data_IF_792019496968
#
_entry.id   IF_792019496968
#
_cell.length_a   1.000
_cell.length_b   1.000
_cell.length_c   1.000
_cell.angle_alpha   90.00
_cell.angle_beta   90.00
_cell.angle_gamma   90.00
#
_symmetry.space_group_name_H-M   'P 1'
#
loop_
_entity.id
_entity.type
_entity.pdbx_description
1 polymer ?
#
# COMPACT_ATOMS: atom_id res chain seq x y z
N UNK A 1 8.88 -21.42 -18.49
CA UNK A 1 9.12 -21.74 -16.83
C UNK A 1 9.99 -20.63 -15.52
N UNK A 2 10.59 -19.67 -16.26
CA UNK A 2 10.73 -18.59 -15.30
C UNK A 2 10.02 -17.35 -15.49
N UNK A 3 9.52 -17.03 -16.67
CA UNK A 3 8.10 -16.15 -16.44
C UNK A 3 7.09 -16.19 -15.51
N UNK A 4 6.46 -17.48 -15.66
CA UNK A 4 5.41 -17.80 -14.68
C UNK A 4 5.78 -17.75 -13.53
N UNK A 5 7.12 -18.70 -12.69
CA UNK A 5 7.41 -17.94 -11.71
C UNK A 5 7.70 -16.95 -10.80
N UNK A 6 8.12 -15.92 -11.84
CA UNK A 6 8.14 -14.27 -11.55
C UNK A 6 6.72 -13.43 -11.03
N UNK A 7 5.82 -14.38 -12.09
CA UNK A 7 4.59 -13.49 -12.10
C UNK A 7 4.34 -13.85 -10.47
N UNK A 8 3.97 -15.21 -10.73
CA UNK A 8 3.34 -15.76 -9.09
C UNK A 8 4.16 -15.24 -7.80
N UNK A 9 5.68 -15.06 -8.11
CA UNK A 9 6.17 -14.05 -7.28
C UNK A 9 5.61 -12.68 -6.57
N UNK A 10 5.33 -12.09 -8.00
CA UNK A 10 5.45 -10.83 -7.59
C UNK A 10 3.49 -10.53 -7.28
N UNK A 11 2.75 -11.49 -7.91
CA UNK A 11 1.36 -11.72 -7.23
C UNK A 11 1.21 -11.94 -5.96
N UNK A 12 2.04 -12.77 -5.48
CA UNK A 12 2.44 -13.23 -4.08
C UNK A 12 2.55 -12.05 -2.99
N UNK A 13 3.55 -11.34 -3.39
CA UNK A 13 4.03 -10.28 -2.67
C UNK A 13 3.09 -8.69 -2.59
N UNK A 14 2.12 -8.85 -3.93
CA UNK A 14 1.33 -7.96 -3.94
C UNK A 14 -0.18 -8.16 -2.55
N UNK A 15 -0.26 -9.24 -3.01
CA UNK A 15 -1.52 -10.48 -2.08
C UNK A 15 -1.01 -10.39 -0.57
N UNK A 16 0.03 -10.23 -0.20
CA UNK A 16 0.68 -10.26 1.60
C UNK A 16 1.02 -9.25 1.66
N UNK A 17 0.67 -8.03 1.00
CA UNK A 17 1.17 -6.44 1.61
C UNK A 17 0.08 -5.83 1.97
N UNK A 18 0.25 -4.43 2.45
CA UNK A 18 -1.05 -3.65 2.84
C UNK A 18 -1.64 -2.50 1.97
N UNK A 19 -2.88 -3.85 1.53
CA UNK A 19 -3.78 -3.52 0.28
C UNK A 19 -4.71 -2.46 0.08
N UNK A 20 -4.44 -2.00 1.77
CA UNK A 20 -5.37 -0.69 1.75
C UNK A 20 -4.38 0.45 1.28
N UNK A 21 -3.12 0.70 1.56
CA UNK A 21 -1.98 1.41 0.97
C UNK A 21 -1.92 0.97 -0.09
N UNK A 22 -1.84 0.15 -1.09
CA UNK A 22 -1.32 0.07 -2.26
C UNK A 22 -2.83 0.02 -3.31
N UNK A 23 -3.76 -0.15 -2.56
CA UNK A 23 -5.36 0.58 -3.24
C UNK A 23 -4.79 2.18 -3.34
N UNK A 24 -4.94 2.78 -2.67
CA UNK A 24 -4.89 4.44 -2.82
C UNK A 24 -3.23 4.46 -3.68
N UNK A 25 -2.34 4.15 -3.17
CA UNK A 25 -1.22 4.67 -4.12
C UNK A 25 -1.47 4.51 -5.57
N UNK A 26 -2.09 3.19 -6.06
CA UNK A 26 -2.52 2.85 -7.28
C UNK A 26 -3.52 4.24 -7.73
N UNK A 27 -4.68 4.44 -7.34
CA UNK A 27 -5.41 5.56 -7.30
C UNK A 27 -4.78 6.65 -7.50
N UNK A 28 -3.66 7.27 -6.80
CA UNK A 28 -3.09 8.55 -6.83
C UNK A 28 -2.01 8.57 -7.93
N UNK A 29 -1.70 7.52 -8.72
CA UNK A 29 -0.48 7.37 -9.57
C UNK A 29 -2.00 7.69 -11.09
N UNK A 30 -2.73 6.48 -11.04
CA UNK A 30 -3.89 6.95 -12.02
C UNK A 30 -4.38 8.44 -11.95
N UNK A 31 -4.35 9.24 -11.03
CA UNK A 31 -4.89 10.43 -10.89
C UNK A 31 -4.00 11.70 -11.36
N UNK A 32 -2.86 11.20 -11.20
CA UNK A 32 -1.76 12.14 -11.37
C UNK A 32 -1.53 12.67 -12.58
N UNK A 33 -2.24 12.01 -13.86
CA UNK A 33 -1.94 12.56 -15.19
C UNK A 33 -3.14 13.93 -14.97
N UNK A 34 -4.01 13.78 -15.09
CA UNK A 34 -5.36 14.04 -15.12
C UNK A 34 -5.97 15.23 -13.95
N UNK A 35 -5.07 15.41 -12.99
CA UNK A 35 -5.39 16.27 -11.76
C UNK A 35 -4.66 17.03 -11.36
N UNK A 36 -5.27 18.03 -10.86
CA UNK A 36 -4.48 19.63 -10.35
C UNK A 36 -3.28 18.78 -9.13
N UNK A 37 -2.47 19.66 -9.09
CA UNK A 37 -1.26 19.03 -7.91
C UNK A 37 -1.95 19.49 -6.06
N UNK A 38 -2.99 20.69 -6.32
CA UNK A 38 -3.10 20.75 -4.86
C UNK A 38 -4.22 19.85 -4.96
N UNK A 39 -5.51 19.56 -5.87
CA UNK A 39 -6.26 18.56 -5.35
C UNK A 39 -5.44 17.11 -5.10
N UNK A 40 -4.31 16.49 -5.51
CA UNK A 40 -3.73 15.68 -5.20
C UNK A 40 -3.44 15.63 -4.07
N UNK A 41 -2.72 16.65 -3.46
CA UNK A 41 -1.84 17.14 -2.37
C UNK A 41 -2.90 16.43 -0.91
N UNK A 42 -4.24 17.31 -1.43
CA UNK A 42 -5.63 17.14 -0.20
C UNK A 42 -5.77 15.66 -0.56
N UNK A 43 -6.08 15.10 -1.20
CA UNK A 43 -6.34 13.89 -1.36
C UNK A 43 -5.00 12.62 -0.76
N UNK A 44 -3.96 13.03 -0.87
CA UNK A 44 -2.86 12.67 0.11
C UNK A 44 -3.40 12.49 1.17
N UNK A 45 -3.15 13.57 1.85
CA UNK A 45 -3.70 13.69 3.26
C UNK A 45 -4.55 13.00 3.77
N UNK A 46 -5.82 12.93 3.19
CA UNK A 46 -7.08 12.37 3.68
C UNK A 46 -6.86 10.70 3.37
N UNK A 47 -6.13 10.18 2.10
CA UNK A 47 -5.74 8.39 2.20
C UNK A 47 -4.93 8.34 2.98
N UNK A 48 -3.77 9.07 3.50
CA UNK A 48 -2.56 8.71 4.71
C UNK A 48 -3.32 8.63 5.85
N UNK A 49 -4.47 9.73 5.86
CA UNK A 49 -5.03 9.21 7.16
C UNK A 49 -6.10 8.10 7.85
N UNK A 50 -6.29 7.95 6.45
CA UNK A 50 -7.17 6.31 6.40
C UNK A 50 -6.44 5.10 6.34
N UNK A 51 -4.99 5.38 5.63
CA UNK A 51 -3.86 4.45 5.91
C UNK A 51 -3.51 4.65 7.90
N UNK A 52 -3.21 5.31 8.35
CA UNK A 52 -2.72 5.17 9.43
C UNK A 52 -3.59 4.75 10.29
N UNK A 53 -5.03 4.35 10.49
CA UNK A 53 -6.37 4.09 11.08
C UNK A 53 -6.31 2.38 10.62
N UNK A 54 -5.60 1.68 9.81
CA UNK A 54 -5.94 0.70 9.51
C UNK A 54 -5.32 -0.07 10.58
N UNK A 55 -5.50 -1.75 10.56
CA UNK A 55 -4.56 -2.40 11.14
C UNK A 55 -3.32 -2.89 10.56
N UNK A 56 -3.41 -2.88 9.42
CA UNK A 56 -2.03 -3.34 8.87
C UNK A 56 -0.93 -2.24 9.48
N UNK A 57 -1.44 -1.02 9.20
CA UNK A 57 -0.26 0.34 9.66
C UNK A 57 0.27 0.33 11.37
N UNK A 58 -0.68 -0.13 11.91
CA UNK A 58 -0.44 -0.67 13.07
C UNK A 58 0.90 -1.88 13.44
N UNK A 59 0.10 -2.74 12.39
CA UNK A 59 1.43 -3.70 12.10
C UNK A 59 2.60 -3.80 11.93
N UNK A 60 2.85 -2.72 10.29
CA UNK A 60 3.82 -2.69 9.84
C UNK A 60 4.71 -1.45 11.27
N UNK A 61 4.44 -0.48 11.57
CA UNK A 61 4.90 0.28 12.76
C UNK A 61 5.39 -0.68 14.01
N UNK A 62 4.78 -1.80 14.49
CA UNK A 62 4.68 -2.63 15.17
C UNK A 62 6.22 -3.62 14.91
N UNK A 63 6.11 -3.98 13.72
CA UNK A 63 7.02 -4.65 13.50
C UNK A 63 8.12 -4.19 13.01
N UNK A 64 8.32 -2.85 12.38
CA UNK A 64 9.45 -2.05 12.27
C UNK A 64 10.01 -1.85 13.34
N UNK A 65 9.08 -1.31 15.07
CA UNK A 65 10.11 -1.25 16.17
C UNK A 65 10.79 -2.53 16.88
N UNK A 66 9.86 -3.70 16.34
CA UNK A 66 10.42 -4.93 16.89
C UNK A 66 11.23 -5.93 15.67
N UNK A 67 12.17 -5.00 14.97
CA UNK A 67 12.89 -6.00 13.62
C UNK A 67 12.21 -7.05 13.19
N UNK A 68 11.22 -7.18 12.94
CA UNK A 68 11.18 -8.17 12.53
C UNK A 68 9.65 -8.29 10.75
N UNK A 69 9.97 -8.97 10.25
CA UNK A 69 8.44 -9.27 8.92
C UNK A 69 7.40 -8.58 9.26
N UNK A 70 6.58 -7.87 9.01
CA UNK A 70 5.11 -7.10 9.13
C UNK A 70 4.34 -8.58 8.13
N UNK A 71 3.36 -8.47 9.21
CA UNK A 71 2.06 -9.80 8.88
C UNK A 71 1.19 -8.95 8.29
N UNK A 72 0.58 -8.18 7.30
CA UNK A 72 -0.66 -7.36 6.26
C UNK A 72 -1.87 -8.61 6.17
N UNK A 73 -2.53 -7.93 6.57
CA UNK A 73 -3.93 -8.71 6.52
C UNK A 73 -5.23 -7.81 5.60
N UNK A 74 -4.39 -6.86 4.93
CA UNK A 74 -5.31 -6.24 4.51
C UNK A 74 -6.61 -5.13 4.61
N UNK A 75 -6.64 -4.28 6.28
CA UNK A 75 -7.34 -4.21 6.69
C UNK A 75 -6.89 -3.17 7.55
#
# INVERSE_FOLDING_TARGET
DAFVAQVRELARRIAHGPLVSYRYMKQNVNLALGSDFRALLDREAITHLRCGQTADHREGVAAFLEKREPRFQGR
#
